data_IF_161441075777
#
_entry.id   IF_161441075777
#
_cell.length_a   1.000
_cell.length_b   1.000
_cell.length_c   1.000
_cell.angle_alpha   90.00
_cell.angle_beta   90.00
_cell.angle_gamma   90.00
#
_symmetry.space_group_name_H-M   'P 1'
#
loop_
_entity.id
_entity.type
_entity.pdbx_description
1 polymer ?
#
# COMPACT_ATOMS: atom_id res chain seq x y z
N UNK A 1 -41.93 7.15 37.25
CA UNK A 1 -41.79 8.67 36.16
C UNK A 1 -40.40 7.84 35.04
N UNK A 2 -40.64 6.62 34.35
CA UNK A 2 -39.42 5.57 33.79
C UNK A 2 -39.52 7.00 32.74
N UNK A 3 -38.66 7.82 32.21
CA UNK A 3 -38.05 9.00 30.93
C UNK A 3 -38.28 7.50 29.94
N UNK A 4 -39.27 7.62 28.92
CA UNK A 4 -38.69 6.66 27.71
C UNK A 4 -37.69 7.27 26.71
N UNK A 5 -36.82 6.01 26.80
CA UNK A 5 -35.34 6.08 26.15
C UNK A 5 -35.85 6.73 24.86
N UNK A 6 -35.64 7.61 24.19
CA UNK A 6 -35.82 8.11 23.26
C UNK A 6 -34.88 6.98 21.94
N UNK A 7 -35.73 6.60 21.85
CA UNK A 7 -34.96 5.82 20.15
C UNK A 7 -34.18 6.70 19.27
N UNK A 8 -32.76 6.17 18.98
CA UNK A 8 -32.32 7.37 18.26
C UNK A 8 -32.82 7.24 16.92
N UNK A 9 -33.05 8.09 16.18
CA UNK A 9 -33.44 8.67 14.71
C UNK A 9 -32.21 7.75 13.59
N UNK A 10 -32.72 6.87 13.71
CA UNK A 10 -32.68 5.90 12.93
C UNK A 10 -31.40 6.62 11.59
N UNK A 11 -30.00 6.20 11.84
CA UNK A 11 -29.04 7.07 11.12
C UNK A 11 -29.35 6.83 9.76
N UNK A 12 -29.43 7.74 8.58
CA UNK A 12 -29.81 7.74 7.26
C UNK A 12 -28.70 7.49 6.46
N UNK A 13 -27.60 7.43 7.15
CA UNK A 13 -26.23 7.03 6.39
C UNK A 13 -26.04 5.05 6.46
N UNK A 14 -26.64 4.54 7.40
CA UNK A 14 -26.90 2.80 7.47
C UNK A 14 -27.02 2.16 6.08
N UNK A 15 -28.08 2.36 5.07
CA UNK A 15 -28.49 1.85 4.08
C UNK A 15 -27.37 2.67 2.70
N UNK A 16 -26.94 3.96 3.28
CA UNK A 16 -25.96 3.96 2.01
C UNK A 16 -24.42 3.62 2.13
N UNK A 17 -24.17 3.05 3.77
CA UNK A 17 -22.72 2.34 4.16
C UNK A 17 -22.86 0.85 3.68
N UNK A 18 -24.38 -0.24 3.85
CA UNK A 18 -24.41 -1.42 3.55
C UNK A 18 -24.73 -1.68 2.03
N UNK A 19 -24.67 -0.33 1.31
CA UNK A 19 -25.26 -0.25 -0.31
C UNK A 19 -23.27 -0.15 -0.96
N UNK A 20 -22.51 0.74 0.05
CA UNK A 20 -20.90 0.59 -0.58
C UNK A 20 -20.55 -0.77 -0.13
N UNK A 21 -20.56 -1.57 0.71
CA UNK A 21 -20.01 -2.75 1.19
C UNK A 21 -20.95 -3.71 0.10
N UNK A 22 -22.03 -4.11 -0.22
CA UNK A 22 -22.83 -4.79 -1.29
C UNK A 22 -22.27 -4.58 -2.47
N UNK A 23 -21.83 -3.39 -2.87
CA UNK A 23 -21.65 -2.85 -4.30
C UNK A 23 -20.07 -3.45 -4.68
N UNK A 24 -19.39 -3.14 -4.10
CA UNK A 24 -17.93 -3.98 -3.96
C UNK A 24 -18.28 -5.53 -3.60
N UNK A 25 -18.60 -6.13 -2.85
CA UNK A 25 -19.31 -7.66 -3.38
C UNK A 25 -19.24 -7.95 -4.28
N UNK A 26 -20.36 -7.79 -4.77
CA UNK A 26 -20.88 -8.05 -5.81
C UNK A 26 -20.06 -7.67 -6.96
N UNK A 27 -18.62 -6.50 -7.03
CA UNK A 27 -18.38 -6.24 -8.04
C UNK A 27 -16.98 -7.29 -8.07
N UNK A 28 -16.29 -8.18 -6.80
CA UNK A 28 -15.54 -8.74 -6.11
C UNK A 28 -15.95 -10.54 -7.07
N UNK A 29 -17.52 -10.47 -6.98
CA UNK A 29 -17.82 -11.48 -7.58
C UNK A 29 -17.83 -11.75 -9.42
N UNK A 30 -17.67 -10.72 -10.12
CA UNK A 30 -17.62 -10.78 -11.22
C UNK A 30 -16.69 -11.64 -12.11
N UNK A 31 -16.57 -12.79 -12.76
CA UNK A 31 -15.46 -13.40 -12.95
C UNK A 31 -14.49 -13.01 -14.30
N UNK A 32 -15.17 -11.65 -14.90
CA UNK A 32 -14.27 -10.75 -15.81
C UNK A 32 -14.78 -9.39 -15.80
N UNK A 33 -14.29 -8.28 -15.85
CA UNK A 33 -14.07 -7.02 -16.04
C UNK A 33 -15.06 -6.64 -17.54
N UNK A 34 -16.32 -5.74 -17.03
CA UNK A 34 -17.22 -5.44 -18.36
C UNK A 34 -16.40 -3.95 -18.56
N UNK A 35 -16.90 -4.00 -19.82
CA UNK A 35 -16.44 -2.56 -20.85
C UNK A 35 -17.14 -1.69 -19.88
N UNK A 36 -15.99 -0.26 -19.68
CA UNK A 36 -16.57 0.96 -19.49
C UNK A 36 -17.85 1.44 -19.71
N UNK A 37 -18.48 1.05 -20.35
CA UNK A 37 -19.47 2.18 -21.08
C UNK A 37 -20.89 1.38 -19.78
N UNK A 38 -20.49 0.01 -19.18
CA UNK A 38 -21.37 -0.99 -18.70
C UNK A 38 -21.60 -0.36 -17.57
N UNK A 39 -20.03 0.03 -16.84
CA UNK A 39 -20.02 0.56 -15.40
C UNK A 39 -20.58 1.92 -15.13
N UNK A 40 -20.20 2.92 -16.27
CA UNK A 40 -21.03 4.34 -16.70
C UNK A 40 -22.77 3.93 -16.42
N UNK A 41 -23.04 3.31 -17.06
CA UNK A 41 -24.76 2.76 -17.29
C UNK A 41 -25.52 2.67 -16.18
N UNK A 42 -24.43 1.65 -14.90
CA UNK A 42 -24.74 1.31 -13.93
C UNK A 42 -24.51 2.33 -12.62
N UNK A 43 -23.64 2.97 -12.77
CA UNK A 43 -23.90 4.55 -12.20
C UNK A 43 -25.11 5.35 -12.19
N UNK A 44 -25.44 5.66 -13.66
CA UNK A 44 -26.86 6.35 -13.39
C UNK A 44 -27.79 7.01 -12.51
N UNK A 45 -28.28 5.63 -12.33
CA UNK A 45 -29.32 5.52 -11.31
C UNK A 45 -28.80 6.18 -10.02
N UNK A 46 -27.58 5.91 -9.58
CA UNK A 46 -26.84 6.21 -8.18
C UNK A 46 -27.00 7.88 -8.25
N UNK A 47 -26.45 8.17 -9.31
CA UNK A 47 -26.28 9.85 -9.61
C UNK A 47 -27.46 10.68 -9.27
N UNK A 48 -28.38 10.00 -10.56
CA UNK A 48 -29.51 10.17 -10.80
C UNK A 48 -30.52 10.57 -9.02
N UNK A 49 -30.11 9.86 -7.94
CA UNK A 49 -30.25 9.39 -6.81
C UNK A 49 -30.29 10.97 -6.00
N UNK A 50 -28.49 10.43 -6.29
CA UNK A 50 -27.59 11.74 -5.33
C UNK A 50 -28.23 13.50 -5.68
N UNK A 51 -28.49 13.53 -6.93
CA UNK A 51 -29.11 14.53 -7.60
C UNK A 51 -30.27 15.37 -6.96
N UNK A 52 -31.14 14.05 -7.02
CA UNK A 52 -32.98 14.57 -6.60
C UNK A 52 -32.79 14.68 -5.14
N UNK A 53 -31.73 14.14 -4.31
CA UNK A 53 -31.59 14.11 -2.79
C UNK A 53 -30.71 15.90 -2.62
N UNK A 54 -29.92 16.02 -3.23
CA UNK A 54 -29.17 17.61 -3.70
C UNK A 54 -30.27 18.52 -3.78
N UNK A 55 -31.71 18.02 -4.61
CA UNK A 55 -32.45 19.22 -5.45
C UNK A 55 -33.42 19.11 -3.47
N UNK A 56 -33.49 19.00 -2.44
CA UNK A 56 -34.09 18.83 -1.79
C UNK A 56 -35.26 17.96 -1.79
N UNK A 57 -35.74 17.20 -2.05
CA UNK A 57 -36.68 16.52 -2.18
C UNK A 57 -36.67 15.03 -0.95
N UNK A 58 -37.65 15.49 -0.30
CA UNK A 58 -37.35 14.68 0.50
C UNK A 58 -38.17 13.27 0.31
N UNK A 59 -37.28 12.36 0.54
CA UNK A 59 -38.23 10.93 0.39
C UNK A 59 -39.04 10.46 1.54
N UNK A 60 -39.76 9.76 1.08
CA UNK A 60 -40.76 9.27 2.20
C UNK A 60 -39.79 7.62 2.74
N UNK A 61 -40.56 7.03 3.46
CA UNK A 61 -40.06 5.23 3.66
C UNK A 61 -39.49 4.28 2.82
N UNK A 62 -39.96 4.81 1.56
CA UNK A 62 -38.82 4.37 0.61
C UNK A 62 -37.08 4.27 0.33
N UNK A 63 -37.18 5.93 0.82
CA UNK A 63 -36.08 6.36 0.63
C UNK A 63 -34.73 5.57 1.20
N UNK A 64 -34.88 4.87 1.71
CA UNK A 64 -33.46 4.09 1.97
C UNK A 64 -33.44 3.02 1.75
N UNK A 65 -34.19 1.97 1.02
CA UNK A 65 -34.21 1.41 0.03
C UNK A 65 -33.20 1.62 -1.18
N UNK A 66 -33.80 3.07 -1.57
CA UNK A 66 -33.15 3.91 -3.15
C UNK A 66 -31.93 3.86 -2.50
N UNK A 67 -31.64 4.51 -1.40
CA UNK A 67 -30.50 4.77 -0.40
C UNK A 67 -29.25 3.99 -1.30
N UNK A 68 -29.72 2.47 -0.89
CA UNK A 68 -28.59 1.51 -0.64
C UNK A 68 -28.74 0.87 -2.20
N UNK A 69 -29.26 1.22 -3.00
CA UNK A 69 -29.73 0.76 -4.28
C UNK A 69 -28.13 1.90 -5.43
N UNK A 70 -28.97 2.98 -4.23
CA UNK A 70 -27.51 4.02 -5.23
C UNK A 70 -25.86 4.04 -4.55
N UNK A 71 -26.50 3.84 -3.25
CA UNK A 71 -25.13 3.23 -3.00
C UNK A 71 -24.14 2.06 -3.33
N UNK A 72 -24.59 0.62 -4.00
CA UNK A 72 -24.60 -0.30 -4.54
C UNK A 72 -24.00 -0.41 -5.63
N UNK A 73 -25.00 0.44 -6.58
CA UNK A 73 -24.48 1.09 -7.83
C UNK A 73 -23.26 0.99 -8.15
N UNK A 74 -23.40 2.91 -7.40
CA UNK A 74 -22.18 3.70 -7.78
C UNK A 74 -20.83 3.07 -7.06
N UNK A 75 -20.53 2.01 -6.03
CA UNK A 75 -19.47 1.43 -5.45
C UNK A 75 -19.38 0.53 -6.57
N UNK A 76 -19.97 -0.66 -7.10
CA UNK A 76 -19.86 -1.71 -7.79
C UNK A 76 -19.14 -0.58 -9.39
N UNK A 77 -19.84 0.41 -10.01
CA UNK A 77 -19.35 0.86 -11.26
C UNK A 77 -17.81 1.52 -10.70
N UNK A 78 -17.82 2.55 -9.47
CA UNK A 78 -15.91 2.77 -9.19
C UNK A 78 -14.80 2.02 -9.34
N UNK A 79 -15.61 0.49 -8.62
CA UNK A 79 -14.61 -0.31 -7.89
C UNK A 79 -14.29 -0.91 -9.57
N UNK A 80 -15.38 -1.22 -10.61
CA UNK A 80 -15.15 -2.03 -11.94
C UNK A 80 -14.27 -0.92 -12.86
N UNK A 81 -14.43 0.29 -12.50
CA UNK A 81 -13.63 1.65 -13.39
C UNK A 81 -12.36 1.66 -12.78
N UNK A 82 -11.95 1.99 -11.52
CA UNK A 82 -10.84 1.28 -10.86
C UNK A 82 -9.80 0.65 -11.39
N UNK A 83 -10.41 -0.93 -11.73
CA UNK A 83 -9.73 -2.08 -11.71
C UNK A 83 -9.35 -1.81 -13.95
N UNK A 84 -10.79 -1.25 -14.14
CA UNK A 84 -9.99 -1.23 -15.76
C UNK A 84 -9.01 -0.23 -16.08
N UNK A 85 -9.13 0.78 -14.89
CA UNK A 85 -7.92 2.21 -15.11
C UNK A 85 -6.59 1.24 -14.90
N UNK A 86 -6.65 0.23 -13.92
CA UNK A 86 -5.27 -0.66 -13.33
C UNK A 86 -5.35 -1.65 -14.72
N UNK A 87 -6.19 -2.03 -14.96
CA UNK A 87 -5.60 -2.78 -16.21
C UNK A 87 -5.00 -2.13 -17.60
N UNK A 88 -5.40 -0.81 -18.02
CA UNK A 88 -4.95 0.02 -18.40
C UNK A 88 -3.66 0.56 -18.43
N UNK A 89 -2.89 0.78 -17.29
CA UNK A 89 -1.82 0.76 -16.84
C UNK A 89 -0.65 0.05 -17.26
N UNK A 90 -1.17 -1.41 -17.39
CA UNK A 90 -0.25 -2.41 -17.37
C UNK A 90 0.47 -2.36 -19.00
N UNK A 91 1.83 -2.61 -19.16
CA UNK A 91 2.56 -3.08 -19.81
C UNK A 91 1.87 -3.19 -21.08
N UNK A 92 1.92 -2.84 -22.54
CA UNK A 92 1.50 -3.17 -23.64
C UNK A 92 2.22 -3.84 -24.20
N UNK A 93 1.32 -5.39 -24.79
CA UNK A 93 1.94 -6.41 -25.10
C UNK A 93 2.90 -6.30 -26.58
N UNK A 94 2.64 -5.53 -27.50
CA UNK A 94 3.70 -4.87 -27.74
C UNK A 94 5.79 -4.07 -27.38
N UNK A 95 5.49 -3.77 -26.12
CA UNK A 95 6.64 -3.48 -25.77
C UNK A 95 7.30 -4.78 -24.48
N UNK A 96 6.38 -5.66 -24.63
CA UNK A 96 7.08 -6.62 -23.78
C UNK A 96 8.13 -8.00 -24.65
N UNK A 97 8.92 -7.60 -23.61
CA UNK A 97 10.54 -8.32 -23.84
C UNK A 97 11.06 -7.39 -25.26
N UNK A 98 11.11 -6.69 -25.01
CA UNK A 98 12.22 -5.47 -25.95
C UNK A 98 13.16 -4.55 -25.12
N UNK A 99 13.86 -3.85 -25.52
CA UNK A 99 14.96 -3.24 -25.03
C UNK A 99 14.27 -2.02 -24.95
N UNK A 100 14.36 -1.44 -23.63
CA UNK A 100 13.84 0.14 -23.35
C UNK A 100 14.56 0.63 -22.39
N UNK A 101 14.70 1.61 -22.90
CA UNK A 101 15.46 3.01 -21.99
C UNK A 101 14.61 4.11 -21.39
N UNK A 102 14.81 3.76 -19.89
CA UNK A 102 13.85 4.24 -18.99
C UNK A 102 14.77 5.28 -18.07
N UNK A 103 14.38 6.15 -17.68
CA UNK A 103 14.78 7.34 -17.05
C UNK A 103 13.48 7.51 -15.71
N UNK A 104 14.08 7.12 -14.11
CA UNK A 104 13.35 6.86 -13.27
C UNK A 104 13.60 6.94 -11.67
N UNK A 105 12.95 7.52 -10.48
CA UNK A 105 12.97 7.25 -9.37
C UNK A 105 13.18 6.06 -8.71
N UNK A 106 14.03 5.20 -7.63
CA UNK A 106 13.63 4.43 -6.59
C UNK A 106 12.79 4.53 -6.19
N UNK A 107 11.63 3.87 -5.87
CA UNK A 107 10.48 4.40 -5.16
C UNK A 107 10.13 3.13 -3.95
N UNK A 108 11.24 2.31 -3.71
CA UNK A 108 11.17 1.94 -2.33
C UNK A 108 13.09 0.96 -2.14
N UNK A 109 13.33 1.00 -1.07
CA UNK A 109 14.05 0.35 -0.57
C UNK A 109 14.78 -0.62 -1.79
N UNK A 110 16.13 -0.79 -1.92
CA UNK A 110 16.51 -1.63 -2.73
C UNK A 110 16.83 -2.92 -2.47
N UNK A 111 16.49 -3.99 -2.74
CA UNK A 111 16.64 -5.42 -1.67
C UNK A 111 17.74 -5.89 -2.63
N UNK A 112 18.62 -6.44 -1.27
CA UNK A 112 19.42 -7.71 -1.72
C UNK A 112 18.92 -8.76 -1.79
N UNK A 113 19.40 -9.81 -3.29
CA UNK A 113 18.98 -11.05 -3.21
C UNK A 113 20.29 -11.86 -3.46
N UNK A 114 20.14 -13.06 -3.55
CA UNK A 114 21.68 -14.04 -3.71
C UNK A 114 22.28 -13.66 -5.03
N UNK A 115 21.54 -13.10 -5.87
CA UNK A 115 22.27 -13.37 -7.38
C UNK A 115 22.01 -11.97 -7.65
N UNK A 116 21.38 -10.61 -6.81
CA UNK A 116 21.30 -9.39 -7.19
C UNK A 116 20.80 -8.68 -6.63
N UNK A 117 20.30 -7.56 -6.78
CA UNK A 117 19.45 -6.24 -6.36
C UNK A 117 18.25 -6.57 -6.92
N UNK A 118 17.36 -6.69 -6.43
CA UNK A 118 15.50 -6.26 -6.67
C UNK A 118 14.98 -4.62 -6.29
N UNK A 119 15.19 -3.95 -7.40
CA UNK A 119 14.71 -2.77 -7.70
C UNK A 119 13.19 -2.24 -8.17
N UNK A 120 12.58 -1.37 -7.23
CA UNK A 120 11.37 -1.10 -7.59
C UNK A 120 11.67 0.62 -7.92
N UNK A 121 11.39 0.99 -9.15
CA UNK A 121 10.94 1.87 -10.19
C UNK A 121 9.95 2.64 -10.28
N UNK A 122 9.64 4.13 -9.94
CA UNK A 122 8.97 4.62 -10.58
C UNK A 122 9.59 5.45 -11.86
N UNK A 123 8.52 5.27 -12.92
CA UNK A 123 8.99 5.58 -14.27
C UNK A 123 8.61 7.01 -14.24
N UNK A 124 9.89 7.92 -14.64
CA UNK A 124 9.00 9.04 -15.44
C UNK A 124 9.03 9.51 -17.11
N UNK A 125 10.46 9.29 -17.62
CA UNK A 125 10.11 8.63 -19.34
C UNK A 125 10.87 7.31 -19.47
N UNK A 126 10.40 6.90 -21.05
CA UNK A 126 10.85 6.01 -21.63
C UNK A 126 10.84 6.26 -22.64
N UNK A 127 11.90 5.23 -23.76
CA UNK A 127 11.80 5.16 -25.21
C UNK A 127 12.52 3.76 -25.19
N UNK A 128 11.87 3.53 -26.62
CA UNK A 128 12.26 2.66 -27.72
C UNK A 128 12.53 3.32 -29.04
N UNK A 129 13.93 2.71 -29.49
CA UNK A 129 14.52 3.17 -30.64
C UNK A 129 14.57 4.70 -30.90
N UNK A 130 14.61 5.50 -29.34
CA UNK A 130 14.90 6.97 -29.80
C UNK A 130 13.26 7.53 -29.63
N UNK A 131 12.50 6.83 -29.92
CA UNK A 131 10.73 7.15 -29.84
C UNK A 131 10.27 6.99 -28.37
N UNK A 132 9.72 8.65 -27.76
CA UNK A 132 8.91 8.17 -26.23
C UNK A 132 7.71 7.07 -26.88
N UNK A 133 7.41 6.19 -25.82
CA UNK A 133 6.62 4.71 -25.23
C UNK A 133 5.69 5.38 -23.93
N UNK A 134 4.88 4.99 -23.69
CA UNK A 134 4.20 4.99 -22.62
C UNK A 134 4.39 3.37 -21.81
N UNK A 135 5.03 3.47 -20.10
CA UNK A 135 5.16 2.47 -19.46
C UNK A 135 4.51 2.64 -18.42
N UNK A 136 3.80 1.58 -17.66
CA UNK A 136 3.27 1.92 -16.49
C UNK A 136 3.93 2.44 -15.25
N UNK A 137 3.29 3.41 -14.19
CA UNK A 137 4.09 4.10 -13.58
C UNK A 137 5.24 3.39 -12.51
N UNK A 138 4.96 2.17 -12.12
CA UNK A 138 5.95 1.38 -11.37
C UNK A 138 6.22 0.08 -12.25
N UNK A 139 7.29 -0.12 -11.99
CA UNK A 139 8.19 -1.26 -12.70
C UNK A 139 8.91 -2.00 -11.64
N UNK A 140 9.19 -3.06 -11.40
CA UNK A 140 9.92 -4.09 -10.63
C UNK A 140 10.71 -4.62 -11.31
N UNK A 141 12.50 -4.13 -11.22
CA UNK A 141 13.47 -4.89 -12.10
C UNK A 141 14.26 -5.45 -11.18
N UNK A 142 14.69 -6.76 -11.26
CA UNK A 142 16.05 -7.49 -11.13
C UNK A 142 17.43 -6.80 -11.93
N UNK A 143 18.09 -6.63 -11.07
CA UNK A 143 19.34 -6.19 -11.27
C UNK A 143 20.28 -7.56 -10.98
N UNK A 144 20.47 -8.61 -11.73
CA UNK A 144 21.66 -9.65 -11.83
C UNK A 144 22.89 -9.13 -11.78
N UNK A 145 23.89 -9.95 -10.80
CA UNK A 145 25.46 -10.25 -10.98
C UNK A 145 25.46 -11.40 -11.66
N UNK A 146 26.27 -10.77 -12.69
CA UNK A 146 27.21 -11.85 -13.30
C UNK A 146 26.63 -13.15 -13.80
N UNK A 147 25.27 -13.36 -14.51
CA UNK A 147 24.72 -14.55 -14.92
C UNK A 147 24.68 -14.57 -16.28
N UNK A 148 25.36 -14.10 -17.20
CA UNK A 148 25.52 -14.09 -18.31
C UNK A 148 27.12 -13.87 -18.49
N UNK A 149 27.84 -14.15 -17.84
CA UNK A 149 29.89 -13.89 -17.55
C UNK A 149 30.10 -15.78 -18.27
N UNK A 150 29.50 -16.32 -19.10
CA UNK A 150 30.39 -17.35 -19.37
C UNK A 150 31.50 -17.68 -20.52
N UNK A 151 31.55 -15.99 -20.04
CA UNK A 151 32.93 -15.82 -21.45
C UNK A 151 33.55 -15.08 -20.49
N UNK A 152 35.19 -16.31 -20.38
CA UNK A 152 36.01 -15.72 -19.66
C UNK A 152 37.37 -14.89 -19.83
N UNK A 153 37.21 -13.87 -20.24
CA UNK A 153 38.02 -12.51 -20.87
C UNK A 153 37.62 -11.49 -20.47
N UNK A 154 37.03 -11.15 -19.74
CA UNK A 154 37.16 -9.82 -18.90
C UNK A 154 36.36 -9.32 -17.58
N UNK A 155 37.98 -9.65 -17.03
CA UNK A 155 38.29 -9.13 -15.25
C UNK A 155 37.77 -7.65 -15.16
N UNK A 156 36.73 -7.59 -14.88
CA UNK A 156 36.03 -6.54 -14.25
C UNK A 156 34.64 -6.71 -13.95
N UNK A 157 34.35 -7.07 -12.85
CA UNK A 157 32.92 -7.01 -11.91
C UNK A 157 32.52 -6.15 -12.04
N UNK A 158 31.39 -5.85 -12.84
CA UNK A 158 30.85 -4.40 -13.02
C UNK A 158 30.11 -4.65 -11.85
N UNK A 159 30.43 -3.42 -10.73
CA UNK A 159 30.33 -3.31 -9.14
C UNK A 159 28.63 -2.42 -9.88
N UNK A 160 27.92 -3.58 -9.18
CA UNK A 160 26.74 -2.84 -8.73
C UNK A 160 27.24 -1.98 -7.38
N UNK A 161 27.32 -0.36 -7.67
CA UNK A 161 27.80 0.40 -7.11
C UNK A 161 27.05 0.04 -5.88
N UNK A 162 27.93 0.10 -4.89
CA UNK A 162 27.48 -0.62 -3.29
C UNK A 162 26.58 -0.21 -2.72
N UNK A 163 25.78 1.25 -3.15
CA UNK A 163 25.01 2.30 -2.44
C UNK A 163 23.79 2.47 -3.20
N UNK A 164 23.16 1.87 -3.76
CA UNK A 164 21.71 2.08 -4.42
C UNK A 164 20.78 2.52 -3.22
N UNK A 165 20.04 3.70 -3.09
CA UNK A 165 19.08 4.37 -2.25
C UNK A 165 17.78 4.91 -2.78
N UNK A 166 17.04 4.14 -2.02
CA UNK A 166 15.93 5.11 -2.27
C UNK A 166 15.52 6.42 -2.38
N UNK A 167 14.90 7.18 -3.47
CA UNK A 167 15.18 8.26 -4.02
C UNK A 167 16.27 8.53 -5.11
N UNK A 168 17.06 7.88 -5.74
CA UNK A 168 17.79 8.02 -6.77
C UNK A 168 17.52 8.09 -7.91
N UNK A 169 17.52 8.93 -8.81
CA UNK A 169 16.98 8.75 -10.20
C UNK A 169 18.76 7.98 -10.68
N UNK A 170 17.85 7.45 -11.81
CA UNK A 170 18.60 6.48 -12.56
C UNK A 170 18.09 6.39 -14.04
N UNK A 171 19.02 6.44 -14.82
CA UNK A 171 19.16 5.93 -16.71
C UNK A 171 19.26 4.26 -16.92
N UNK A 172 18.29 3.37 -17.23
CA UNK A 172 18.26 2.34 -17.07
C UNK A 172 18.00 1.86 -18.48
N UNK A 173 18.69 0.75 -19.24
CA UNK A 173 18.32 -0.09 -20.44
C UNK A 173 17.65 -1.45 -19.63
N UNK A 174 16.75 -1.82 -19.92
CA UNK A 174 15.73 -3.07 -19.32
C UNK A 174 15.13 -3.68 -20.05
N UNK A 175 14.49 -4.73 -19.87
CA UNK A 175 13.76 -5.68 -20.56
C UNK A 175 12.22 -6.13 -19.43
N UNK A 176 11.65 -5.46 -20.20
CA UNK A 176 10.15 -5.47 -19.16
C UNK A 176 9.47 -6.80 -19.79
N UNK A 177 8.57 -7.22 -19.01
CA UNK A 177 7.46 -8.41 -19.23
C UNK A 177 6.24 -7.70 -18.38
N UNK A 178 4.95 -8.13 -18.58
CA UNK A 178 3.87 -8.03 -18.05
C UNK A 178 3.55 -8.98 -17.07
N UNK A 179 3.17 -8.60 -15.44
CA UNK A 179 3.69 -9.32 -14.13
C UNK A 179 2.48 -10.73 -14.35
N UNK A 180 2.91 -11.64 -14.54
CA UNK A 180 2.77 -13.15 -14.77
C UNK A 180 3.31 -13.82 -13.71
N UNK A 181 2.21 -14.86 -13.02
CA UNK A 181 2.50 -15.40 -11.62
C UNK A 181 1.96 -16.86 -12.01
N UNK A 182 2.53 -18.07 -11.52
CA UNK A 182 1.96 -19.23 -11.57
C UNK A 182 0.61 -19.04 -10.40
N UNK A 183 -0.73 -19.84 -10.85
CA UNK A 183 -2.10 -19.93 -10.06
C UNK A 183 -2.27 -21.41 -9.57
N UNK A 184 -1.39 -21.74 -8.64
CA UNK A 184 -1.84 -22.89 -8.16
C UNK A 184 -2.60 -22.85 -7.41
N UNK A 185 -3.46 -23.38 -7.62
CA UNK A 185 -4.78 -23.97 -6.20
C UNK A 185 -3.64 -23.93 -4.54
N UNK A 186 -4.43 -22.49 -4.11
CA UNK A 186 -3.92 -22.07 -2.42
C UNK A 186 -2.63 -21.83 -2.32
N UNK A 187 -1.93 -21.46 -3.65
CA UNK A 187 -0.57 -21.23 -3.82
C UNK A 187 -0.99 -19.64 -3.47
N UNK A 188 0.22 -18.68 -3.44
CA UNK A 188 0.19 -17.11 -3.21
C UNK A 188 0.19 -16.88 -4.62
N UNK A 189 -0.88 -16.20 -4.67
CA UNK A 189 -1.27 -15.31 -6.40
C UNK A 189 -0.17 -13.96 -6.34
N UNK A 190 1.28 -14.46 -7.12
CA UNK A 190 2.14 -12.97 -7.13
C UNK A 190 1.74 -12.10 -8.20
N UNK A 191 0.58 -12.35 -9.11
CA UNK A 191 0.54 -11.58 -10.21
C UNK A 191 -0.93 -10.49 -9.27
N UNK A 192 -1.56 -11.08 -8.95
CA UNK A 192 -2.80 -9.98 -7.83
C UNK A 192 -1.72 -9.48 -6.46
N UNK A 193 -0.61 -9.75 -6.11
CA UNK A 193 0.02 -8.96 -5.12
C UNK A 193 1.04 -7.56 -5.97
N UNK A 194 0.98 -8.18 -6.75
CA UNK A 194 1.64 -7.07 -7.92
C UNK A 194 0.88 -5.94 -8.50
N UNK A 195 -0.27 -6.30 -8.50
CA UNK A 195 -1.59 -5.72 -8.78
C UNK A 195 -1.41 -4.51 -7.99
N UNK A 196 -2.09 -5.07 -6.50
CA UNK A 196 -1.94 -4.08 -5.08
C UNK A 196 -0.90 -3.25 -4.61
N UNK A 197 0.33 -3.81 -5.08
CA UNK A 197 1.41 -2.79 -5.10
C UNK A 197 1.28 -1.82 -6.30
N UNK A 198 0.32 -1.82 -7.27
CA UNK A 198 0.32 -0.82 -8.25
C UNK A 198 1.40 -1.00 -8.96
N UNK A 199 2.58 -2.27 -9.48
CA UNK A 199 3.02 -2.43 -10.74
C UNK A 199 2.67 -3.13 -11.40
N UNK A 200 2.75 -2.76 -12.99
CA UNK A 200 2.25 -2.60 -14.33
C UNK A 200 3.36 -3.56 -15.08
N UNK A 201 4.65 -3.64 -14.37
CA UNK A 201 5.55 -4.36 -15.28
C UNK A 201 6.48 -5.34 -14.43
N UNK A 202 7.08 -6.39 -14.78
CA UNK A 202 8.53 -6.90 -14.49
C UNK A 202 9.66 -7.24 -15.15
N UNK A 203 10.66 -6.96 -14.80
CA UNK A 203 11.78 -7.41 -15.68
C UNK A 203 13.32 -7.21 -14.87
N UNK A 204 14.21 -6.66 -16.12
CA UNK A 204 15.36 -7.11 -15.73
C UNK A 204 16.33 -5.76 -15.93
N UNK A 205 17.76 -5.32 -15.72
CA UNK A 205 18.05 -4.24 -15.81
C UNK A 205 19.26 -5.30 -16.87
N UNK A 206 19.15 -4.29 -17.86
CA UNK A 206 20.39 -4.60 -18.64
C UNK A 206 21.87 -4.19 -18.35
N UNK A 207 22.74 -4.94 -18.48
CA UNK A 207 23.78 -4.58 -18.06
C UNK A 207 25.11 -5.15 -18.64
N UNK A 208 24.89 -5.60 -19.79
CA UNK A 208 25.79 -6.80 -20.41
C UNK A 208 27.09 -6.34 -21.04
N UNK A 209 27.77 -6.21 -21.43
CA UNK A 209 29.33 -5.49 -22.25
C UNK A 209 28.75 -5.00 -23.65
N UNK A 210 27.78 -5.29 -24.21
CA UNK A 210 27.55 -4.58 -25.12
C UNK A 210 26.08 -3.59 -25.09
N UNK A 211 25.69 -3.44 -23.59
CA UNK A 211 24.67 -2.64 -23.17
C UNK A 211 25.24 -1.12 -22.66
N UNK A 212 24.18 -0.18 -22.66
CA UNK A 212 25.01 1.05 -21.96
C UNK A 212 24.79 0.85 -20.74
N UNK A 213 25.97 1.13 -20.19
CA UNK A 213 26.01 1.39 -18.23
C UNK A 213 25.06 2.21 -17.86
N UNK A 214 24.04 1.69 -16.71
CA UNK A 214 23.08 1.95 -15.69
C UNK A 214 23.90 3.37 -15.75
N UNK A 215 23.26 4.48 -15.39
CA UNK A 215 23.81 5.72 -14.94
C UNK A 215 22.84 6.43 -13.79
N UNK A 216 23.74 6.54 -12.39
CA UNK A 216 23.31 7.13 -11.45
C UNK A 216 23.03 9.08 -12.16
N UNK A 217 21.97 9.63 -12.02
CA UNK A 217 21.78 10.65 -12.38
C UNK A 217 21.45 12.28 -11.91
N UNK A 218 21.06 11.26 -10.49
CA UNK A 218 20.69 12.46 -9.38
C UNK A 218 20.62 11.89 -8.10
N UNK A 219 20.47 12.46 -6.87
CA UNK A 219 20.06 12.18 -5.76
C UNK A 219 18.98 13.26 -5.85
N UNK A 220 17.61 12.90 -5.01
CA UNK A 220 16.23 13.40 -5.02
C UNK A 220 15.72 13.63 -3.91
N UNK A 221 14.88 14.54 -3.70
CA UNK A 221 13.87 14.34 -2.55
C UNK A 221 12.95 13.35 -2.37
N UNK A 222 12.83 12.92 -3.59
CA UNK A 222 11.36 11.92 -4.03
C UNK A 222 11.59 10.51 -3.11
N UNK A 223 10.36 10.13 -2.23
CA UNK A 223 10.07 9.14 -1.52
C UNK A 223 10.83 9.31 -0.20
N UNK A 224 11.18 10.04 0.65
CA UNK A 224 11.70 10.38 1.59
C UNK A 224 11.26 9.37 3.01
N UNK A 225 10.30 9.60 3.01
CA UNK A 225 9.99 7.72 4.37
C UNK A 225 10.91 6.74 3.50
N UNK A 226 10.72 6.02 2.53
CA UNK A 226 11.61 4.81 1.96
C UNK A 226 13.55 5.01 2.18
N UNK A 227 13.78 6.31 2.28
CA UNK A 227 14.96 6.81 2.26
C UNK A 227 15.40 6.88 3.90
N UNK A 228 14.51 7.23 4.63
CA UNK A 228 14.72 7.25 6.12
C UNK A 228 14.66 5.64 6.80
N UNK A 229 13.53 5.19 6.21
CA UNK A 229 13.70 3.51 6.13
C UNK A 229 14.88 2.43 6.08
N UNK A 230 15.36 3.37 4.77
CA UNK A 230 16.67 2.51 4.30
C UNK A 230 17.58 2.71 5.30
N UNK A 231 17.54 4.07 5.58
CA UNK A 231 18.88 4.55 6.37
C UNK A 231 18.74 3.72 8.25
N UNK A 232 17.52 3.60 8.38
CA UNK A 232 17.24 3.09 9.93
C UNK A 232 17.60 1.56 9.93
N UNK A 233 17.15 0.76 8.76
CA UNK A 233 17.27 -0.85 8.30
C UNK A 233 18.62 -0.98 8.41
N UNK A 234 19.62 0.06 7.64
CA UNK A 234 21.59 -0.16 7.14
C UNK A 234 22.01 0.00 8.89
N UNK A 235 21.10 1.44 10.11
CA UNK A 235 21.85 1.17 10.98
C UNK A 235 21.57 0.10 11.95
N UNK A 236 20.34 -0.63 11.84
CA UNK A 236 20.47 -1.68 12.20
C UNK A 236 21.41 -2.86 11.95
N UNK A 237 21.61 -3.42 10.77
CA UNK A 237 22.68 -4.16 10.25
C UNK A 237 23.80 -3.75 10.99
N UNK A 238 24.32 -2.35 10.71
CA UNK A 238 25.68 -1.96 11.60
C UNK A 238 26.06 -2.17 12.16
N UNK A 239 25.05 -1.95 13.34
CA UNK A 239 24.34 -2.11 14.62
C UNK A 239 24.63 -3.67 15.19
N UNK A 240 23.70 -3.94 15.02
CA UNK A 240 23.32 -5.71 15.21
C UNK A 240 23.89 -6.79 14.82
N UNK A 241 24.80 -6.65 13.55
CA UNK A 241 25.30 -6.97 12.71
C UNK A 241 26.55 -6.79 12.26
N UNK A 242 27.60 -6.33 12.86
CA UNK A 242 28.68 -6.12 12.52
C UNK A 242 29.69 -6.78 11.32
N UNK A 243 29.42 -7.91 12.19
CA UNK A 243 29.91 -9.09 11.02
C UNK A 243 29.05 -10.08 10.31
N UNK A 244 29.52 -9.51 8.75
CA UNK A 244 28.75 -9.91 7.64
C UNK A 244 28.66 -11.23 7.87
N UNK A 245 29.75 -12.44 8.74
CA UNK A 245 29.83 -13.14 8.56
C UNK A 245 29.04 -14.08 9.97
N UNK A 246 28.94 -13.75 10.62
CA UNK A 246 27.82 -13.84 11.78
C UNK A 246 26.43 -14.09 11.52
N UNK A 247 25.85 -15.53 10.87
CA UNK A 247 24.53 -15.99 10.55
C UNK A 247 23.74 -15.85 11.46
N UNK A 248 24.31 -15.86 12.83
CA UNK A 248 22.96 -15.68 13.97
C UNK A 248 23.13 -13.79 14.17
N UNK A 249 23.91 -13.22 14.17
CA UNK A 249 23.72 -11.60 14.15
C UNK A 249 22.82 -11.14 12.86
N UNK A 250 23.03 -11.68 11.64
CA UNK A 250 22.47 -11.36 10.41
C UNK A 250 21.08 -11.88 10.58
N UNK A 251 20.27 -13.22 10.97
CA UNK A 251 19.46 -13.20 11.20
C UNK A 251 18.53 -12.22 12.48
N UNK A 252 18.92 -11.90 13.53
CA UNK A 252 18.74 -11.30 14.34
C UNK A 252 18.02 -9.56 13.80
N UNK A 253 19.72 -9.37 13.49
CA UNK A 253 19.54 -7.84 12.39
C UNK A 253 18.11 -7.88 11.79
N UNK A 254 17.85 -8.96 10.69
CA UNK A 254 16.98 -9.34 9.53
C UNK A 254 15.64 -9.08 10.27
N UNK A 255 15.10 -9.67 11.79
CA UNK A 255 13.92 -9.89 11.84
C UNK A 255 13.79 -8.57 12.96
N UNK A 256 14.96 -7.71 13.23
CA UNK A 256 14.63 -6.35 14.14
C UNK A 256 14.01 -5.29 12.91
N UNK A 257 14.88 -5.37 11.62
CA UNK A 257 14.80 -4.80 10.28
C UNK A 257 13.12 -4.74 10.37
N UNK A 258 12.73 -5.81 10.13
CA UNK A 258 11.76 -6.61 9.50
C UNK A 258 10.14 -5.96 10.62
N UNK A 259 10.73 -5.77 11.85
CA UNK A 259 9.59 -5.28 12.25
C UNK A 259 9.26 -3.70 13.04
N UNK A 260 10.66 -3.11 12.72
CA UNK A 260 11.13 -1.66 12.69
C UNK A 260 10.48 -1.16 11.63
N UNK A 261 11.34 -1.34 10.42
CA UNK A 261 10.74 -0.63 9.19
C UNK A 261 9.75 -1.50 8.18
N UNK A 262 8.87 -2.41 8.75
CA UNK A 262 7.96 -3.59 7.99
C UNK A 262 8.98 -4.20 6.90
N UNK A 263 10.50 -4.05 6.66
CA UNK A 263 11.17 -4.64 5.26
C UNK A 263 10.74 -6.38 6.00
N UNK A 264 9.69 -7.08 5.61
CA UNK A 264 10.11 -8.77 5.24
C UNK A 264 10.89 -9.42 4.63
N UNK A 265 11.71 -8.58 3.68
CA UNK A 265 12.92 -9.31 3.21
C UNK A 265 14.22 -9.71 3.56
N UNK A 266 13.59 -8.71 4.49
CA UNK A 266 15.40 -8.49 5.72
C UNK A 266 15.30 -10.21 6.21
N UNK A 267 14.12 -11.01 6.73
CA UNK A 267 14.56 -12.04 6.93
C UNK A 267 14.26 -13.06 5.84
N UNK A 268 15.38 -14.17 6.38
CA UNK A 268 16.07 -15.37 5.41
C UNK A 268 14.48 -16.34 5.08
N UNK A 269 14.60 -17.09 3.66
CA UNK A 269 13.28 -17.98 3.79
C UNK A 269 13.61 -18.94 4.78
N UNK A 270 14.78 -19.77 5.30
CA UNK A 270 14.77 -20.64 6.21
C UNK A 270 14.29 -20.26 7.54
N UNK A 271 13.95 -18.83 7.77
CA UNK A 271 13.88 -18.59 9.14
C UNK A 271 12.25 -18.15 8.67
N UNK A 272 11.43 -17.69 7.15
CA UNK A 272 10.22 -18.15 7.14
C UNK A 272 9.64 -19.40 7.04
N UNK A 273 9.99 -20.44 7.16
CA UNK A 273 9.49 -21.63 7.34
C UNK A 273 9.72 -22.02 8.50
N UNK A 274 10.54 -21.64 9.15
CA UNK A 274 10.29 -22.03 10.99
C UNK A 274 9.64 -21.08 11.37
N UNK A 275 9.11 -19.75 11.24
CA UNK A 275 7.68 -19.37 11.61
C UNK A 275 6.63 -19.43 11.25
N UNK A 276 6.59 -20.38 9.98
CA UNK A 276 5.26 -21.25 9.16
C UNK A 276 4.67 -22.07 10.24
N UNK A 277 6.34 -23.17 10.56
CA UNK A 277 6.26 -23.89 11.02
C UNK A 277 5.60 -24.03 12.78
N UNK A 278 6.15 -23.36 13.31
CA UNK A 278 6.13 -22.90 14.57
C UNK A 278 4.82 -21.56 15.08
N UNK A 279 4.11 -21.33 13.82
CA UNK A 279 3.33 -20.46 13.86
C UNK A 279 2.96 -18.95 14.00
N UNK A 280 4.25 -18.50 13.94
CA UNK A 280 4.83 -17.31 14.93
C UNK A 280 4.79 -16.34 13.49
N UNK A 281 4.55 -16.75 12.21
CA UNK A 281 4.53 -15.86 11.05
C UNK A 281 4.48 -15.26 10.91
N UNK A 282 2.85 -14.69 11.79
CA UNK A 282 2.11 -13.74 11.73
C UNK A 282 2.81 -12.51 12.51
N UNK A 283 3.62 -12.51 13.79
CA UNK A 283 4.41 -11.55 14.26
C UNK A 283 4.80 -11.45 14.15
N UNK A 284 5.60 -11.58 12.83
CA UNK A 284 6.73 -11.10 12.01
C UNK A 284 6.65 -10.26 11.08
N UNK A 285 5.08 -10.22 10.78
CA UNK A 285 4.89 -9.11 10.28
C UNK A 285 4.21 -8.12 10.45
N UNK A 286 4.38 -7.02 10.56
CA UNK A 286 3.44 -5.56 10.63
C UNK A 286 1.90 -5.81 10.34
N UNK A 287 1.65 -6.33 11.67
CA UNK A 287 -0.03 -6.22 11.75
C UNK A 287 -1.21 -5.31 12.30
N UNK A 288 -2.51 -5.33 11.80
CA UNK A 288 -3.06 -4.22 12.32
C UNK A 288 -3.29 -3.82 14.09
N UNK A 289 -2.99 -4.88 14.61
CA UNK A 289 -2.97 -5.49 15.61
C UNK A 289 -1.36 -4.30 16.40
N UNK A 290 -0.21 -4.79 16.03
CA UNK A 290 0.87 -3.15 16.23
C UNK A 290 0.98 -2.11 16.08
N UNK A 291 -0.42 -1.94 14.68
CA UNK A 291 -0.46 -0.09 14.57
C UNK A 291 -1.92 0.05 15.68
N UNK A 292 -2.61 -0.75 15.89
CA UNK A 292 -3.55 -0.51 17.11
C UNK A 292 -3.09 -0.58 18.29
N UNK A 293 -2.11 -1.25 18.97
CA UNK A 293 -1.46 -0.85 19.65
C UNK A 293 -0.80 0.04 20.33
N UNK A 294 -0.02 0.83 19.24
CA UNK A 294 0.68 1.71 18.93
C UNK A 294 -0.23 2.91 19.01
N UNK A 295 -0.93 3.01 18.25
CA UNK A 295 -2.03 3.89 18.61
C UNK A 295 -2.53 4.41 19.61
N UNK A 296 -2.98 3.22 20.84
CA UNK A 296 -3.06 3.43 22.16
C UNK A 296 -1.98 3.98 23.18
N UNK A 297 -0.95 3.40 22.75
CA UNK A 297 -0.15 3.85 23.48
C UNK A 297 0.41 5.44 23.39
N UNK A 298 0.45 5.33 22.09
CA UNK A 298 0.66 6.82 21.39
C UNK A 298 -0.44 8.32 22.21
N UNK A 299 -1.71 7.38 22.25
CA UNK A 299 -2.78 8.41 22.58
C UNK A 299 -2.49 8.45 24.07
N UNK A 300 -2.26 7.65 24.49
CA UNK A 300 -1.93 7.74 26.41
C UNK A 300 -0.69 8.50 26.77
N UNK A 301 -0.17 8.41 25.82
CA UNK A 301 1.32 9.23 26.07
C UNK A 301 0.98 11.22 25.64
N UNK A 302 0.22 11.25 24.70
CA UNK A 302 -0.56 12.59 23.95
C UNK A 302 -0.93 12.56 25.10
N UNK A 303 -1.85 11.75 25.48
CA UNK A 303 -2.88 12.57 27.01
C UNK A 303 -2.31 13.50 28.61
N UNK A 304 -1.17 12.49 28.03
CA UNK A 304 -0.49 12.43 29.75
C UNK A 304 0.44 13.55 29.68
N UNK A 305 1.00 14.42 28.58
CA UNK A 305 1.95 15.34 28.04
C UNK A 305 1.20 16.51 28.41
N UNK A 306 -0.31 16.70 27.38
CA UNK A 306 -1.60 16.79 27.13
C UNK A 306 -1.86 18.09 28.57
N UNK A 307 -2.37 17.01 29.47
CA UNK A 307 -2.74 17.51 30.74
C UNK A 307 -1.53 18.50 31.77
N UNK A 308 -0.44 17.81 31.23
CA UNK A 308 0.70 18.89 32.27
C UNK A 308 0.74 20.61 31.62
N UNK A 309 -0.07 20.53 30.61
CA UNK A 309 -0.17 21.91 30.47
C UNK A 309 -1.62 22.87 30.57
N UNK A 310 -2.14 23.66 31.52
CA UNK A 310 -2.86 24.19 31.39
C UNK A 310 -3.64 25.08 30.45
N UNK A 311 -2.33 25.75 29.42
CA UNK A 311 -2.70 26.09 28.25
C UNK A 311 -3.41 25.44 27.28
N UNK A 312 -2.71 24.22 26.85
CA UNK A 312 -3.14 23.49 26.14
C UNK A 312 -4.65 22.92 26.36
N UNK A 313 -4.63 22.34 27.81
CA UNK A 313 -6.19 21.80 28.13
C UNK A 313 -7.11 23.05 27.99
N UNK A 314 -6.71 24.39 28.13
CA UNK A 314 -8.35 25.27 27.29
C UNK A 314 -8.28 25.39 25.98
N UNK A 315 -7.37 25.36 25.50
CA UNK A 315 -7.21 25.70 24.05
C UNK A 315 -8.02 24.38 23.56
N UNK A 316 -8.00 23.08 24.00
CA UNK A 316 -8.85 21.78 23.21
C UNK A 316 -8.63 20.87 24.81
N UNK A 317 -9.34 19.88 24.91
CA UNK A 317 -9.93 18.70 25.58
C UNK A 317 -8.75 17.86 25.56
N UNK A 318 -7.90 17.00 26.75
CA UNK A 318 -6.99 16.20 26.92
C UNK A 318 -7.56 14.71 25.86
N UNK A 319 -8.95 14.54 26.06
CA UNK A 319 -9.37 13.11 25.77
C UNK A 319 -9.42 13.55 23.98
N UNK A 320 -9.67 14.29 23.59
CA UNK A 320 -9.83 14.83 21.95
C UNK A 320 -8.06 14.73 21.54
N UNK A 321 -7.57 15.47 21.94
CA UNK A 321 -6.18 15.33 21.68
C UNK A 321 -5.67 14.19 21.88
N UNK A 322 -5.91 13.76 22.89
CA UNK A 322 -4.93 12.10 22.67
C UNK A 322 -5.47 10.87 21.53
N UNK A 323 -7.12 11.20 20.75
CA UNK A 323 -7.65 10.80 19.99
C UNK A 323 -6.94 11.07 18.98
N UNK A 324 -6.66 12.48 18.73
CA UNK A 324 -6.11 12.88 17.11
C UNK A 324 -4.65 12.55 17.17
N UNK A 325 -4.00 13.17 18.35
CA UNK A 325 -2.29 12.04 18.42
C UNK A 325 -2.05 11.22 18.16
N UNK A 326 -3.21 10.38 19.06
CA UNK A 326 -2.73 8.64 18.60
C UNK A 326 -2.74 8.49 17.29
N UNK A 327 -4.05 8.92 16.78
CA UNK A 327 -4.05 8.66 15.06
C UNK A 327 -3.05 9.07 13.94
N UNK A 328 -2.74 10.05 14.57
CA UNK A 328 -1.76 10.83 13.41
C UNK A 328 -0.63 9.93 13.82
N UNK A 329 -0.02 9.60 14.96
CA UNK A 329 1.45 9.03 15.51
C UNK A 329 0.89 7.45 14.92
N UNK A 330 -0.13 6.98 14.79
CA UNK A 330 -0.10 5.49 14.47
C UNK A 330 -0.15 5.65 12.51
N UNK A 331 -0.87 6.82 12.01
CA UNK A 331 -0.54 7.18 10.75
C UNK A 331 1.07 7.24 10.11
N UNK A 332 1.54 7.97 10.72
CA UNK A 332 3.04 8.43 10.68
C UNK A 332 3.71 6.45 10.79
N UNK A 333 3.27 5.64 11.93
CA UNK A 333 4.11 4.77 12.24
C UNK A 333 3.68 3.57 11.23
N UNK A 334 2.51 3.56 10.45
CA UNK A 334 2.02 3.33 9.21
C UNK A 334 2.60 3.07 8.15
N UNK A 335 2.96 4.36 7.68
CA UNK A 335 3.30 5.46 6.83
C UNK A 335 4.97 4.68 6.71
N UNK A 336 5.38 4.78 8.01
CA UNK A 336 7.31 4.22 8.49
C UNK A 336 7.24 2.73 8.05
N UNK A 337 6.07 1.89 8.31
CA UNK A 337 6.43 0.41 7.93
C UNK A 337 6.06 -0.08 6.85
N UNK A 338 5.81 0.85 5.71
CA UNK A 338 5.59 0.65 4.04
C UNK A 338 4.44 0.65 3.52
N UNK A 339 3.39 1.01 4.71
CA UNK A 339 2.00 1.35 4.18
C UNK A 339 1.22 0.10 3.74
N UNK A 340 1.12 -0.96 4.52
CA UNK A 340 0.64 -2.43 3.45
C UNK A 340 -0.88 -2.26 3.23
N UNK A 341 -1.81 -2.96 2.96
CA UNK A 341 -2.84 -3.22 3.01
C UNK A 341 -3.57 -3.04 4.57
N UNK A 342 -3.18 -4.17 5.17
CA UNK A 342 -3.20 -4.14 6.95
C UNK A 342 -3.37 -3.00 7.60
N UNK A 343 -2.27 -2.40 7.28
CA UNK A 343 -1.92 -1.00 7.99
C UNK A 343 -2.51 0.15 7.62
N UNK A 344 -3.08 -0.28 6.23
CA UNK A 344 -4.28 0.90 5.43
C UNK A 344 -5.37 0.94 6.05
N UNK A 345 -6.30 -0.72 6.31
CA UNK A 345 -6.72 -0.95 6.77
C UNK A 345 -7.32 -0.37 8.12
N UNK A 346 -6.59 -0.62 8.86
CA UNK A 346 -6.54 0.00 10.92
C UNK A 346 -6.15 1.52 10.34
N UNK A 347 -5.87 1.82 9.64
CA UNK A 347 -5.71 3.71 9.91
C UNK A 347 -6.97 3.66 9.95
N UNK A 348 -7.65 3.65 8.75
CA UNK A 348 -9.11 4.30 8.07
C UNK A 348 -10.33 3.38 9.19
N UNK A 349 -9.96 2.30 10.13
CA UNK A 349 -10.58 2.23 10.63
C UNK A 349 -10.67 2.85 12.27
N UNK A 350 -9.55 2.98 12.21
CA UNK A 350 -9.54 3.82 13.70
C UNK A 350 -10.11 5.25 13.58
N UNK A 351 -9.18 5.98 12.17
CA UNK A 351 -9.55 7.39 12.01
C UNK A 351 -11.70 7.45 11.90
N UNK A 352 -12.24 6.56 11.50
CA UNK A 352 -13.64 6.56 11.56
C UNK A 352 -14.13 5.93 12.38
N UNK A 353 -13.41 5.57 13.91
CA UNK A 353 -13.71 5.49 15.38
C UNK A 353 -13.73 6.95 15.88
N UNK A 354 -12.20 7.50 15.60
CA UNK A 354 -12.16 8.87 16.23
C UNK A 354 -12.86 10.11 15.62
N UNK A 355 -13.20 9.71 14.35
CA UNK A 355 -13.78 10.90 13.92
C UNK A 355 -15.30 10.92 14.47
N UNK A 356 -16.10 9.88 14.67
CA UNK A 356 -17.13 9.38 15.63
C UNK A 356 -17.45 9.89 16.58
N UNK A 357 -16.32 9.60 17.56
CA UNK A 357 -16.06 9.96 19.10
C UNK A 357 -16.14 11.51 18.93
N UNK A 358 -15.03 12.30 18.18
CA UNK A 358 -14.91 13.52 18.07
C UNK A 358 -16.56 14.31 17.78
N UNK A 359 -17.42 13.69 16.70
CA UNK A 359 -18.55 14.19 16.86
C UNK A 359 -19.60 14.46 17.83
N UNK A 360 -19.29 13.97 19.28
CA UNK A 360 -19.99 14.02 20.34
C UNK A 360 -21.06 13.30 20.56
N UNK A 361 -21.92 12.72 19.26
CA UNK A 361 -22.48 11.82 19.49
C UNK A 361 -22.56 10.55 19.46
N UNK A 362 -23.43 9.96 20.41
CA UNK A 362 -23.59 8.72 20.96
C UNK A 362 -23.99 7.55 19.70
N UNK A 363 -22.90 7.15 18.94
CA UNK A 363 -23.08 5.89 17.76
C UNK A 363 -23.96 4.69 18.14
N UNK A 364 -24.71 3.87 17.23
CA UNK A 364 -24.62 2.40 17.89
C UNK A 364 -23.71 1.82 17.39
N UNK A 365 -23.07 0.62 18.08
CA UNK A 365 -21.52 0.01 18.00
C UNK A 365 -22.00 -0.83 16.07
N UNK A 366 -23.32 -1.38 16.33
CA UNK A 366 -23.19 -1.58 14.81
C UNK A 366 -23.05 -0.73 13.60
N UNK A 367 -23.68 0.52 13.82
CA UNK A 367 -23.34 1.52 12.74
C UNK A 367 -21.81 2.09 12.73
N UNK A 368 -21.48 2.04 13.84
CA UNK A 368 -19.75 1.70 13.14
C UNK A 368 -18.79 1.41 12.87
N UNK A 369 -19.66 -0.07 13.24
CA UNK A 369 -18.76 -1.71 12.38
C UNK A 369 -19.24 -1.15 11.12
N UNK A 370 -20.55 -0.82 10.58
CA UNK A 370 -21.13 -1.04 9.32
C UNK A 370 -20.41 0.43 8.41
N UNK A 371 -20.15 1.24 9.65
CA UNK A 371 -19.30 2.34 8.61
C UNK A 371 -17.96 2.42 8.41
N UNK A 372 -17.28 1.70 9.39
CA UNK A 372 -15.94 1.10 9.82
C UNK A 372 -15.79 0.12 7.81
N UNK A 373 -16.51 -0.92 8.18
CA UNK A 373 -16.38 -1.77 6.38
C UNK A 373 -16.91 -0.94 5.47
N UNK A 374 -17.57 0.08 5.36
CA UNK A 374 -18.19 1.10 3.84
C UNK A 374 -16.19 1.85 3.87
N UNK A 375 -15.80 2.28 4.98
CA UNK A 375 -14.52 2.86 4.61
C UNK A 375 -13.16 1.99 4.04
N UNK A 376 -13.54 0.95 4.36
CA UNK A 376 -12.22 -0.21 3.97
C UNK A 376 -12.99 -0.88 2.92
N UNK A 377 -13.80 -1.00 2.54
CA UNK A 377 -14.25 -1.70 1.25
C UNK A 377 -13.97 -0.31 -0.26
#
# INVERSE_FOLDING_TARGET
MLEAATVPRAWHGTPLCAGVVVGVLVQLQQPQLGAAPVYLAVALPGLLWCMVQLAGRRGGRASWFWALLAAASLAFAATGLRALQQQAQQLGADLQGKDLRIVGTLAAMPQPTSNGVRLRVAVESATFNGQPVRLPARVDLGWYHGVLQESADSAQPQRLSGDLRAGERWALTVRLKQPHGARNPQGFDYELWLWEQGVGATGYVRAGPRDEVPQRLAHTWRHPVERVRQAVRDAIFDYLAPDATDAQQQRLAGVVAALVTGDQRAIERSEWDLFRTTGVSHLMSISGLHITLFAWLAAAAVGAAWRRSQRLCLAWSAPSAALVGGLLLAGLYALFSGWGVPAQRTVAMLATVVLLRLSGRRWPWPQVWLLACAVVA
#
